data_IF_155184267461
#
_entry.id   IF_155184267461
#
_cell.length_a   1.000
_cell.length_b   1.000
_cell.length_c   1.000
_cell.angle_alpha   90.00
_cell.angle_beta   90.00
_cell.angle_gamma   90.00
#
_symmetry.space_group_name_H-M   'P 1'
#
loop_
_entity.id
_entity.type
_entity.pdbx_description
1 polymer ?
#
# COMPACT_ATOMS: atom_id res chain seq x y z
N UNK A 1 -5.31 -35.84 6.01
CA UNK A 1 -6.25 -35.53 5.56
C UNK A 1 -5.96 -33.48 6.32
N UNK A 2 -5.53 -32.85 5.57
CA UNK A 2 -5.29 -31.10 6.18
C UNK A 2 -6.18 -30.78 5.60
N UNK A 3 -7.51 -30.47 6.21
CA UNK A 3 -8.58 -29.70 6.03
C UNK A 3 -8.45 -28.29 5.78
N UNK A 4 -8.03 -28.18 4.57
CA UNK A 4 -7.70 -26.66 3.70
C UNK A 4 -9.28 -25.58 4.52
N UNK A 5 -8.75 -25.08 6.14
CA UNK A 5 -9.69 -24.30 6.57
C UNK A 5 -9.94 -23.21 5.97
N UNK A 6 -11.00 -22.64 5.48
CA UNK A 6 -11.10 -21.37 4.80
C UNK A 6 -11.12 -20.39 5.83
N UNK A 7 -10.47 -19.00 5.86
CA UNK A 7 -10.50 -17.90 6.71
C UNK A 7 -12.03 -17.63 6.65
N UNK A 8 -12.52 -17.50 7.68
CA UNK A 8 -14.05 -16.35 8.13
C UNK A 8 -13.24 -15.08 7.49
N UNK A 9 -14.57 -14.08 7.08
CA UNK A 9 -14.31 -12.90 6.75
C UNK A 9 -13.65 -12.23 7.85
N UNK A 10 -14.08 -12.06 9.03
CA UNK A 10 -13.44 -11.83 10.35
C UNK A 10 -12.07 -11.68 10.48
N UNK A 11 -11.90 -13.63 9.88
CA UNK A 11 -10.69 -13.58 10.36
C UNK A 11 -9.47 -12.91 8.97
N UNK A 12 -10.06 -13.01 8.00
CA UNK A 12 -9.50 -12.03 6.76
C UNK A 12 -9.48 -10.70 7.09
N UNK A 13 -10.64 -10.02 7.78
CA UNK A 13 -10.22 -9.09 7.70
C UNK A 13 -9.22 -8.38 9.19
N UNK A 14 -9.22 -9.92 10.34
CA UNK A 14 -8.21 -9.57 11.20
C UNK A 14 -6.60 -9.79 10.80
N UNK A 15 -6.50 -10.64 9.90
CA UNK A 15 -5.25 -10.92 9.12
C UNK A 15 -4.15 -9.51 8.37
N UNK A 16 -5.51 -9.34 7.56
CA UNK A 16 -5.53 -7.67 6.79
C UNK A 16 -4.68 -6.42 8.13
N UNK A 17 -5.66 -6.14 8.72
CA UNK A 17 -5.43 -5.41 10.04
C UNK A 17 -3.85 -5.46 10.15
N UNK A 18 -3.88 -6.97 10.67
CA UNK A 18 -2.47 -7.25 11.15
C UNK A 18 -0.95 -6.57 10.31
N UNK A 19 -1.41 -7.29 8.67
CA UNK A 19 -0.28 -6.93 7.92
C UNK A 19 -0.23 -5.61 7.61
N UNK A 20 -1.24 -4.69 7.75
CA UNK A 20 -1.55 -3.45 7.29
C UNK A 20 -0.32 -3.01 8.39
N UNK A 21 -0.51 -3.20 9.52
CA UNK A 21 0.25 -2.25 10.81
C UNK A 21 1.38 -3.18 10.30
N UNK A 22 2.28 -4.12 9.85
CA UNK A 22 3.84 -4.34 9.60
C UNK A 22 3.92 -3.96 8.88
N UNK A 23 3.33 -3.47 7.83
CA UNK A 23 3.75 -2.69 6.49
C UNK A 23 3.76 -1.18 6.79
N UNK A 24 3.24 -0.74 7.99
CA UNK A 24 3.39 0.80 8.28
C UNK A 24 4.51 0.79 8.87
N UNK A 25 4.93 -0.14 9.26
CA UNK A 25 5.74 0.19 10.50
C UNK A 25 7.11 -0.10 10.11
N UNK A 26 7.11 -1.34 8.94
CA UNK A 26 8.31 -0.75 8.04
C UNK A 26 8.77 0.30 6.81
N UNK A 27 7.30 0.84 6.86
CA UNK A 27 7.27 2.13 5.94
C UNK A 27 7.83 3.47 7.01
N UNK A 28 7.58 3.45 8.42
CA UNK A 28 7.98 4.62 8.96
C UNK A 28 9.59 4.40 9.80
N UNK A 29 9.70 3.14 9.33
CA UNK A 29 11.10 3.65 10.13
C UNK A 29 12.24 4.09 8.69
N UNK A 30 11.27 3.88 7.44
CA UNK A 30 12.25 4.56 6.21
C UNK A 30 12.25 6.10 6.50
N UNK A 31 11.04 6.53 6.62
CA UNK A 31 10.46 8.08 7.25
C UNK A 31 10.89 8.34 8.27
N UNK A 32 11.58 8.42 8.99
CA UNK A 32 11.79 7.98 10.19
C UNK A 32 13.57 8.50 10.22
N UNK A 33 14.23 7.62 9.44
CA UNK A 33 15.72 7.50 9.27
C UNK A 33 16.33 8.87 8.07
N UNK A 34 15.49 9.60 7.26
CA UNK A 34 15.97 10.42 6.32
C UNK A 34 15.21 11.39 6.20
N UNK A 35 16.24 12.90 5.03
CA UNK A 35 15.43 13.99 5.23
C UNK A 35 14.20 14.23 4.64
N UNK A 36 13.06 14.76 5.08
CA UNK A 36 11.92 14.83 4.36
C UNK A 36 12.34 16.00 2.47
N UNK A 37 11.97 14.94 1.76
CA UNK A 37 11.60 15.08 0.49
C UNK A 37 11.04 14.16 -0.82
N UNK A 38 11.18 14.61 -1.78
CA UNK A 38 10.82 13.43 -3.09
C UNK A 38 11.36 11.55 -2.84
N UNK A 39 13.00 12.09 -2.81
CA UNK A 39 13.54 10.76 -2.79
C UNK A 39 13.32 9.61 -1.04
N UNK A 40 12.78 10.48 0.03
CA UNK A 40 11.97 9.60 0.96
C UNK A 40 10.48 9.28 1.00
N UNK A 41 9.85 10.22 0.45
CA UNK A 41 8.42 9.85 -0.59
C UNK A 41 8.55 8.05 -1.24
N UNK A 42 9.44 8.45 -2.22
CA UNK A 42 9.67 6.80 -3.15
C UNK A 42 10.25 6.13 -2.64
N UNK A 43 11.41 5.87 -1.62
CA UNK A 43 11.69 4.70 -0.79
C UNK A 43 11.05 4.16 0.08
N UNK A 44 10.07 5.47 0.98
CA UNK A 44 8.51 4.54 1.72
C UNK A 44 7.62 4.04 0.95
N UNK A 45 7.56 4.23 -0.67
CA UNK A 45 6.27 3.76 -1.70
C UNK A 45 6.96 2.57 -2.17
N UNK A 46 8.61 2.52 -2.27
CA UNK A 46 9.33 1.23 -2.75
C UNK A 46 9.25 0.21 -1.53
N UNK A 47 9.21 0.72 -0.20
CA UNK A 47 9.04 -0.29 1.16
C UNK A 47 7.63 -0.83 1.31
N UNK A 48 6.93 -0.07 1.37
CA UNK A 48 5.52 -0.31 0.92
C UNK A 48 5.05 -1.10 -0.44
N UNK A 49 5.69 -1.20 -1.15
CA UNK A 49 5.00 -2.47 -2.43
C UNK A 49 6.36 -3.87 -2.27
N UNK A 50 7.52 -3.32 -1.72
CA UNK A 50 8.26 -4.69 -1.26
C UNK A 50 7.39 -5.88 -0.26
N UNK A 51 7.08 -4.90 0.99
CA UNK A 51 6.32 -5.15 1.85
C UNK A 51 4.93 -5.82 2.05
N UNK A 52 4.23 -5.39 0.82
CA UNK A 52 3.16 -5.92 0.28
C UNK A 52 3.24 -7.34 -0.93
N UNK A 53 4.23 -7.16 -1.09
CA UNK A 53 5.18 -8.55 -2.32
C UNK A 53 5.49 -9.75 -1.17
N UNK A 54 5.72 -9.61 -0.01
CA UNK A 54 6.22 -9.76 0.72
C UNK A 54 5.11 -10.54 1.64
N UNK A 55 4.05 -10.34 1.94
CA UNK A 55 3.02 -10.68 2.26
C UNK A 55 1.64 -11.04 1.58
N UNK A 56 2.55 -11.86 0.05
CA UNK A 56 1.37 -11.27 -1.24
C UNK A 56 0.43 -12.81 -1.02
N UNK A 57 0.66 -13.57 -0.20
CA UNK A 57 -0.55 -14.94 -0.06
C UNK A 57 -1.55 -14.57 1.19
N UNK A 58 -0.83 -14.06 2.22
CA UNK A 58 -1.88 -13.33 3.09
C UNK A 58 -2.86 -12.40 2.11
N UNK A 59 -2.55 -11.61 1.64
CA UNK A 59 -2.92 -10.62 0.80
C UNK A 59 -4.25 -11.30 0.01
N UNK A 60 -3.46 -12.01 -1.30
CA UNK A 60 -4.16 -13.02 -2.00
C UNK A 60 -6.10 -13.55 -1.24
N UNK A 61 -5.23 -14.26 -0.15
CA UNK A 61 -6.33 -14.80 1.01
C UNK A 61 -7.26 -14.05 1.22
N UNK A 62 -6.94 -12.89 1.80
CA UNK A 62 -7.94 -12.02 2.23
C UNK A 62 -8.87 -10.95 0.99
N UNK A 63 -8.18 -11.48 -0.16
CA UNK A 63 -9.04 -10.54 -1.74
C UNK A 63 -9.88 -11.68 -1.36
N UNK A 64 -9.86 -12.82 -1.75
CA UNK A 64 -10.21 -13.68 -2.45
C UNK A 64 -11.82 -14.13 -1.54
N UNK A 65 -11.55 -14.24 -0.34
CA UNK A 65 -12.70 -13.96 1.26
C UNK A 65 -13.52 -12.48 1.03
N UNK A 66 -12.89 -11.58 0.55
CA UNK A 66 -13.44 -10.34 0.84
C UNK A 66 -14.21 -9.91 -0.37
N UNK A 67 -13.85 -10.37 -1.35
CA UNK A 67 -13.92 -10.47 -2.85
C UNK A 67 -16.02 -10.00 -3.17
N UNK A 68 -16.53 -9.52 -3.48
CA UNK A 68 -17.83 -9.10 -3.74
C UNK A 68 -18.33 -8.73 -2.42
N UNK A 69 -17.84 -8.84 -1.54
CA UNK A 69 -18.39 -8.45 -0.30
C UNK A 69 -18.52 -6.87 0.30
N UNK A 70 -19.66 -6.71 1.29
CA UNK A 70 -19.55 -4.94 1.69
C UNK A 70 -18.31 -4.78 2.32
N UNK A 71 -17.80 -6.18 3.07
CA UNK A 71 -16.29 -5.41 4.05
C UNK A 71 -15.05 -4.85 2.85
N UNK A 72 -15.07 -5.48 1.46
CA UNK A 72 -14.09 -4.52 0.75
C UNK A 72 -14.07 -3.34 1.16
N UNK A 73 -14.94 -2.29 1.53
CA UNK A 73 -14.93 -0.98 2.16
C UNK A 73 -14.07 -1.00 2.85
N UNK A 74 -14.55 -1.88 4.42
CA UNK A 74 -14.05 -1.68 5.43
C UNK A 74 -12.06 -2.55 5.42
N UNK A 75 -11.99 -3.09 4.60
CA UNK A 75 -10.13 -3.67 4.19
C UNK A 75 -9.79 -2.18 3.26
N UNK A 76 -10.04 -1.41 2.70
CA UNK A 76 -10.02 -0.50 1.88
C UNK A 76 -9.50 0.87 2.92
N UNK A 77 -10.63 1.07 3.82
CA UNK A 77 -10.37 2.00 5.40
C UNK A 77 -9.46 1.40 5.93
N UNK A 78 -9.37 0.29 6.31
CA UNK A 78 -7.74 -0.08 7.20
C UNK A 78 -6.20 0.75 6.33
N UNK A 79 -6.23 0.54 4.99
CA UNK A 79 -5.20 1.39 4.75
C UNK A 79 -5.11 3.27 5.22
N UNK A 80 -5.74 4.19 5.20
CA UNK A 80 -5.79 4.99 4.87
C UNK A 80 -4.65 5.82 6.14
N UNK A 81 -4.66 4.95 7.53
CA UNK A 81 -3.14 5.74 7.71
C UNK A 81 -2.04 5.98 6.94
N UNK A 82 -1.84 4.67 5.81
CA UNK A 82 -0.67 5.08 4.46
C UNK A 82 -1.00 6.31 3.90
N UNK A 83 -2.51 6.25 3.18
CA UNK A 83 -2.53 7.68 2.63
C UNK A 83 -2.37 8.98 3.67
N UNK A 84 -2.66 9.33 4.66
CA UNK A 84 -2.39 10.14 5.39
C UNK A 84 -0.43 10.19 5.72
N UNK A 85 0.05 9.08 6.21
CA UNK A 85 1.60 9.34 6.25
C UNK A 85 2.12 9.78 4.80
N UNK A 86 1.36 9.23 3.38
CA UNK A 86 1.64 9.98 2.11
C UNK A 86 1.64 11.36 2.14
N UNK A 87 0.59 11.69 2.19
CA UNK A 87 -0.16 13.30 2.55
C UNK A 87 1.05 14.06 3.29
N UNK A 88 1.53 13.37 4.44
CA UNK A 88 2.48 14.48 5.05
C UNK A 88 3.96 14.25 4.52
N UNK A 89 4.08 13.41 4.09
CA UNK A 89 4.92 13.68 2.95
C UNK A 89 5.25 14.29 1.76
N UNK A 90 4.37 14.18 1.46
CA UNK A 90 4.59 14.87 0.18
C UNK A 90 4.41 16.99 0.24
N UNK A 91 3.43 17.25 1.09
CA UNK A 91 3.35 18.42 1.89
C UNK A 91 4.70 18.92 2.58
N UNK A 92 5.61 17.64 3.45
CA UNK A 92 7.11 18.20 3.28
C UNK A 92 7.82 18.18 2.32
N UNK A 93 7.54 17.49 1.05
CA UNK A 93 7.96 17.66 -0.24
C UNK A 93 7.82 18.66 -0.86
N UNK A 94 7.22 19.58 -0.72
CA UNK A 94 6.48 21.16 -1.48
C UNK A 94 5.61 20.51 -2.48
N UNK A 95 5.18 19.61 -2.87
CA UNK A 95 4.16 18.91 -3.88
C UNK A 95 2.94 20.29 -3.88
N UNK A 96 2.73 20.23 -5.04
CA UNK A 96 1.04 21.13 -5.34
C UNK A 96 0.37 19.63 -5.43
N UNK A 97 -1.11 20.43 -5.83
CA UNK A 97 -2.35 19.74 -5.17
C UNK A 97 -2.35 18.27 -4.50
N UNK A 98 -1.91 18.27 -3.53
CA UNK A 98 -1.22 17.23 -1.98
C UNK A 98 -2.51 16.27 -2.01
N UNK A 99 -3.93 16.59 -1.70
CA UNK A 99 -4.99 16.12 -1.44
C UNK A 99 -5.28 14.93 -2.92
N UNK A 100 -5.28 15.74 -3.85
CA UNK A 100 -5.59 14.91 -5.19
C UNK A 100 -4.19 13.65 -5.66
N UNK A 101 -2.86 14.31 -5.65
CA UNK A 101 -1.96 13.57 -5.67
C UNK A 101 -1.99 12.54 -4.63
N UNK A 102 -1.68 12.95 -3.42
CA UNK A 102 -1.40 11.58 -2.51
C UNK A 102 -2.95 10.36 -2.40
N UNK A 103 -4.17 10.93 -3.08
CA UNK A 103 -5.60 9.85 -3.57
C UNK A 103 -4.76 9.15 -4.64
N UNK A 104 -4.55 10.24 -5.66
CA UNK A 104 -4.23 9.34 -7.38
C UNK A 104 -2.70 8.08 -6.73
N UNK A 105 -1.67 8.41 -6.09
CA UNK A 105 -0.87 7.47 -5.77
C UNK A 105 -0.66 6.53 -4.88
N UNK A 106 -2.25 6.88 -3.81
CA UNK A 106 -2.11 5.58 -3.14
C UNK A 106 -2.88 4.56 -3.63
N UNK A 107 -4.28 5.24 -4.71
CA UNK A 107 -5.01 3.94 -4.98
C UNK A 107 -4.19 3.67 -6.29
N UNK A 108 -3.22 4.15 -7.14
CA UNK A 108 -2.16 3.09 -7.92
C UNK A 108 -1.25 1.85 -7.40
N UNK A 109 -0.58 2.71 -6.27
CA UNK A 109 0.17 1.77 -5.02
C UNK A 109 -0.97 0.77 -4.97
N UNK A 110 -2.39 0.99 -4.40
CA UNK A 110 -3.14 -0.17 -3.59
C UNK A 110 -3.12 -1.32 -5.09
N UNK A 111 -3.65 -0.85 -6.22
CA UNK A 111 -3.93 -1.36 -7.86
C UNK A 111 -2.67 -2.23 -8.25
N UNK A 112 -1.30 -1.80 -7.96
CA UNK A 112 0.26 -2.57 -8.09
C UNK A 112 -0.12 -3.64 -7.05
N UNK A 113 -0.33 -3.28 -5.70
CA UNK A 113 -0.23 -4.16 -4.66
C UNK A 113 -1.44 -5.26 -4.47
N UNK A 114 -2.43 -5.18 -5.25
CA UNK A 114 -3.36 -6.19 -5.48
C UNK A 114 -2.91 -7.27 -6.84
N UNK A 115 -2.21 -6.55 -8.45
CA UNK A 115 -1.90 -7.22 -9.18
C UNK A 115 -1.11 -8.04 -8.92
N UNK A 116 -0.14 -8.04 -7.86
CA UNK A 116 1.38 -8.90 -7.46
C UNK A 116 0.55 -9.56 -6.80
N UNK A 117 -0.30 -9.26 -5.65
CA UNK A 117 -0.58 -10.37 -5.28
C UNK A 117 -1.12 -11.75 -6.13
N UNK A 118 -1.89 -11.25 -6.84
CA UNK A 118 -2.69 -12.03 -7.49
C UNK A 118 -2.10 -12.85 -8.98
N UNK A 119 -1.73 -12.17 -9.67
CA UNK A 119 -0.51 -12.88 -10.34
C UNK A 119 1.06 -13.46 -9.61
N UNK A 120 1.42 -12.93 -8.74
CA UNK A 120 2.77 -13.20 -8.52
C UNK A 120 3.85 -12.11 -9.18
N UNK A 121 3.52 -11.40 -10.39
CA UNK A 121 5.34 -10.91 -10.71
C UNK A 121 4.85 -9.66 -10.28
N UNK A 122 5.67 -8.93 -10.46
CA UNK A 122 6.01 -7.35 -9.89
C UNK A 122 5.68 -6.71 -11.41
N UNK A 123 4.68 -5.43 -10.98
CA UNK A 123 4.39 -4.55 -12.07
C UNK A 123 5.39 -3.28 -11.78
N UNK A 124 6.47 -3.20 -12.18
CA UNK A 124 7.38 -2.28 -12.41
C UNK A 124 7.41 -1.48 -13.60
N UNK A 125 6.65 -1.18 -14.67
CA UNK A 125 5.57 -0.15 -15.33
C UNK A 125 5.19 0.69 -14.46
N UNK A 126 3.99 0.42 -13.90
CA UNK A 126 3.20 0.76 -13.21
C UNK A 126 4.11 1.84 -12.25
N UNK A 127 4.97 1.18 -11.03
CA UNK A 127 5.99 1.26 -10.03
C UNK A 127 6.62 3.04 -10.84
N UNK A 128 7.45 2.72 -11.64
CA UNK A 128 8.24 4.37 -12.66
C UNK A 128 7.02 4.87 -13.13
N UNK A 129 5.79 4.83 -13.99
CA UNK A 129 4.88 5.94 -13.66
C UNK A 129 4.66 6.48 -12.55
N UNK A 130 4.30 5.75 -11.83
CA UNK A 130 4.10 6.54 -10.17
C UNK A 130 5.28 7.27 -9.45
N UNK A 131 6.60 7.08 -9.38
CA UNK A 131 7.67 7.54 -9.17
C UNK A 131 7.66 8.88 -10.08
N UNK A 132 7.61 8.88 -11.77
CA UNK A 132 8.13 10.05 -12.08
C UNK A 132 6.54 10.69 -11.88
N UNK A 133 5.58 10.39 -11.72
CA UNK A 133 4.35 11.28 -11.14
C UNK A 133 4.73 12.40 -10.07
N UNK A 134 5.79 11.49 -9.17
CA UNK A 134 5.95 11.87 -8.19
C UNK A 134 7.25 13.16 -8.00
N UNK A 135 7.63 12.79 -9.03
CA UNK A 135 9.21 14.02 -9.04
C UNK A 135 8.69 15.13 -9.90
N UNK A 136 7.82 14.66 -10.80
CA UNK A 136 7.05 16.11 -11.78
C UNK A 136 6.35 16.67 -10.98
N UNK A 137 5.60 16.29 -9.59
CA UNK A 137 4.92 16.71 -8.47
C UNK A 137 5.78 18.29 -7.92
N UNK A 138 6.60 17.52 -7.42
CA UNK A 138 7.63 17.83 -6.02
C UNK A 138 8.87 18.63 -7.07
N UNK A 139 9.03 20.24 -7.14
CA UNK A 139 9.93 20.71 -7.79
C UNK A 139 10.08 22.44 -7.18
#
# INVERSE_FOLDING_TARGET
MTGNQSLTIEQALQLHKKFLQDILQDVLKVLEAGEPGTARVIEGLNKYWDANQQHREARRKVQEVIAGTSHKQDAERMGRPFLLMLRAELLASNAQNIDALSQEIYDSALEISLVEATSGERDVARREKVIARIQAATT
#
